data_IF_523723278459
#
_entry.id   IF_523723278459
#
_cell.length_a   1.000
_cell.length_b   1.000
_cell.length_c   1.000
_cell.angle_alpha   90.00
_cell.angle_beta   90.00
_cell.angle_gamma   90.00
#
_symmetry.space_group_name_H-M   'P 1'
#
loop_
_entity.id
_entity.type
_entity.pdbx_description
1 polymer ?
#
# COMPACT_ATOMS: atom_id res chain seq x y z
N UNK A 1 14.34 -15.58 -35.42
CA UNK A 1 13.11 -16.58 -35.42
C UNK A 1 13.36 -18.32 -35.29
N UNK A 2 14.02 -18.95 -35.66
CA UNK A 2 14.55 -20.22 -35.60
C UNK A 2 15.01 -20.05 -33.93
N UNK A 3 16.11 -19.29 -33.59
CA UNK A 3 16.62 -19.76 -32.50
C UNK A 3 15.85 -18.94 -31.54
N UNK A 4 14.88 -18.41 -31.46
CA UNK A 4 13.78 -18.01 -30.30
C UNK A 4 12.30 -18.82 -29.51
N UNK A 5 12.19 -19.71 -31.49
CA UNK A 5 11.31 -20.34 -31.26
C UNK A 5 10.94 -21.69 -30.81
N UNK A 6 12.57 -22.29 -30.95
CA UNK A 6 12.77 -23.61 -30.67
C UNK A 6 13.92 -23.90 -29.84
N UNK A 7 14.84 -23.09 -29.97
CA UNK A 7 15.85 -23.17 -28.34
C UNK A 7 15.58 -22.20 -27.13
N UNK A 8 14.99 -21.15 -27.33
CA UNK A 8 14.25 -20.53 -26.44
C UNK A 8 12.87 -20.75 -25.81
N UNK A 9 12.31 -21.82 -26.39
CA UNK A 9 10.44 -21.47 -26.27
C UNK A 9 10.37 -21.86 -25.63
N UNK A 10 10.80 -23.52 -24.80
CA UNK A 10 10.78 -24.05 -23.24
C UNK A 10 10.67 -22.48 -22.31
N UNK A 11 12.10 -22.27 -22.19
CA UNK A 11 12.26 -20.72 -21.34
C UNK A 11 11.37 -19.32 -21.60
N UNK A 12 11.02 -19.39 -22.55
CA UNK A 12 9.45 -18.56 -22.80
C UNK A 12 8.36 -18.62 -22.64
N UNK A 13 7.87 -19.79 -22.90
CA UNK A 13 7.03 -20.33 -21.78
C UNK A 13 6.87 -20.63 -20.45
N UNK A 14 7.91 -21.52 -20.14
CA UNK A 14 8.22 -20.95 -18.71
C UNK A 14 7.79 -19.56 -17.96
N UNK A 15 8.55 -18.95 -18.45
CA UNK A 15 8.68 -17.48 -17.87
C UNK A 15 7.35 -16.76 -18.22
N UNK A 16 6.37 -17.12 -19.06
CA UNK A 16 5.10 -16.19 -19.93
C UNK A 16 4.37 -17.64 -18.53
N UNK A 17 4.18 -18.64 -18.36
CA UNK A 17 2.96 -19.43 -17.59
C UNK A 17 3.65 -19.18 -15.96
N UNK A 18 4.32 -18.53 -15.83
CA UNK A 18 5.24 -17.84 -14.37
C UNK A 18 4.96 -16.44 -13.89
N UNK A 19 4.61 -15.89 -15.19
CA UNK A 19 3.73 -14.82 -15.11
C UNK A 19 2.15 -15.11 -14.83
N UNK A 20 1.70 -15.25 -15.86
CA UNK A 20 0.36 -15.68 -15.75
C UNK A 20 -0.26 -16.73 -14.80
N UNK A 21 0.41 -17.22 -13.72
CA UNK A 21 -0.02 -18.32 -12.77
C UNK A 21 0.30 -17.98 -11.53
N UNK A 22 -0.47 -17.02 -10.71
CA UNK A 22 -0.38 -16.75 -9.42
C UNK A 22 -0.87 -18.61 -8.05
N UNK A 23 -0.08 -19.13 -7.50
CA UNK A 23 -0.58 -20.00 -6.89
C UNK A 23 -0.83 -19.08 -5.44
N UNK A 24 -2.40 -19.18 -5.26
CA UNK A 24 -2.65 -18.64 -4.24
C UNK A 24 -3.07 -19.82 -2.68
N UNK A 25 -2.16 -19.80 -2.01
CA UNK A 25 -2.92 -20.95 -0.84
C UNK A 25 -3.80 -20.56 0.16
N UNK A 26 -4.74 -20.72 -0.11
CA UNK A 26 -6.43 -20.70 0.59
C UNK A 26 -5.85 -20.80 2.05
N UNK A 27 -5.86 -20.65 2.81
CA UNK A 27 -5.73 -21.01 4.42
C UNK A 27 -7.22 -21.58 4.95
N UNK A 28 -7.40 -22.81 5.60
CA UNK A 28 -8.74 -22.94 6.17
C UNK A 28 -8.48 -22.36 7.42
N UNK A 29 -9.98 -22.60 8.05
CA UNK A 29 -10.46 -21.98 9.00
C UNK A 29 -10.16 -22.71 10.17
N UNK A 30 -9.43 -21.83 11.07
CA UNK A 30 -9.10 -22.70 12.74
C UNK A 30 -10.24 -23.19 13.69
N UNK A 31 -10.46 -24.83 13.62
CA UNK A 31 -11.21 -24.82 14.49
C UNK A 31 -11.89 -24.16 15.74
N UNK A 32 -12.71 -24.08 16.18
CA UNK A 32 -13.21 -23.50 17.83
C UNK A 32 -12.27 -24.09 18.95
N UNK A 33 -12.35 -23.53 19.72
CA UNK A 33 -11.90 -24.18 21.27
C UNK A 33 -12.77 -24.18 22.37
N UNK A 34 -13.15 -25.37 22.83
CA UNK A 34 -14.36 -25.31 23.69
C UNK A 34 -13.70 -25.78 25.01
N UNK A 35 -14.59 -25.49 25.95
CA UNK A 35 -14.12 -25.57 27.52
C UNK A 35 -14.45 -27.27 27.56
N UNK A 36 -14.84 -28.03 28.83
CA UNK A 36 -14.81 -30.07 29.23
C UNK A 36 -16.55 -29.87 29.20
N UNK A 37 -16.90 -28.86 28.97
CA UNK A 37 -18.62 -28.72 28.94
C UNK A 37 -19.12 -28.35 27.50
N UNK A 38 -18.23 -28.19 26.43
CA UNK A 38 -18.85 -27.97 25.35
C UNK A 38 -18.88 -26.41 25.00
N UNK A 39 -18.78 -25.92 26.36
CA UNK A 39 -18.89 -23.99 25.68
C UNK A 39 -17.56 -23.39 24.94
N UNK A 40 -17.94 -22.67 24.20
CA UNK A 40 -16.80 -21.67 22.95
C UNK A 40 -15.68 -21.10 24.10
N UNK A 41 -14.47 -20.92 24.26
CA UNK A 41 -13.79 -20.72 24.63
C UNK A 41 -12.98 -19.31 23.93
N UNK A 42 -12.71 -20.01 22.40
CA UNK A 42 -12.36 -19.10 21.48
C UNK A 42 -13.16 -19.23 20.09
N UNK A 43 -13.40 -18.57 19.16
CA UNK A 43 -13.68 -18.83 17.61
C UNK A 43 -13.41 -18.09 16.89
N UNK A 44 -13.79 -18.52 15.68
CA UNK A 44 -13.06 -17.60 14.22
C UNK A 44 -14.45 -16.84 14.34
N UNK A 45 -13.91 -15.16 13.82
CA UNK A 45 -14.67 -14.33 13.80
C UNK A 45 -14.45 -14.19 12.02
N UNK A 46 -15.70 -14.01 11.21
CA UNK A 46 -15.36 -13.92 10.15
C UNK A 46 -14.58 -12.40 9.67
N UNK A 47 -13.78 -11.66 9.13
CA UNK A 47 -13.40 -10.89 8.77
C UNK A 47 -12.80 -10.69 7.40
N UNK A 48 -13.34 -9.42 6.44
CA UNK A 48 -12.74 -9.18 5.33
C UNK A 48 -11.64 -8.49 5.47
N UNK A 49 -10.64 -8.88 4.07
CA UNK A 49 -9.46 -7.76 4.28
C UNK A 49 -9.70 -7.62 2.65
N UNK A 50 -9.62 -6.42 2.47
CA UNK A 50 -9.36 -5.93 0.72
C UNK A 50 -7.77 -5.60 0.09
N UNK A 51 -7.15 -6.54 -0.80
CA UNK A 51 -6.07 -6.59 -1.30
C UNK A 51 -5.87 -5.70 -3.10
N UNK A 52 -5.61 -4.98 -2.46
CA UNK A 52 -4.69 -4.15 -3.87
C UNK A 52 -4.28 -4.63 -4.80
N UNK A 53 -4.18 -5.51 -6.06
CA UNK A 53 -2.91 -5.77 -6.95
C UNK A 53 -2.73 -5.20 -8.14
N UNK A 54 -1.32 -4.74 -8.31
CA UNK A 54 -1.32 -3.77 -9.54
C UNK A 54 -0.64 -4.81 -10.46
N UNK A 55 -1.50 -5.15 -11.69
CA UNK A 55 -1.61 -5.13 -12.68
C UNK A 55 -1.75 -4.82 -13.83
N UNK A 56 -1.74 -3.71 -13.71
CA UNK A 56 -1.67 -2.36 -14.51
C UNK A 56 -0.21 -2.10 -15.71
N UNK A 57 -0.08 -1.83 -17.18
CA UNK A 57 0.90 -1.34 -17.49
C UNK A 57 0.59 0.16 -17.81
N UNK A 58 2.02 0.65 -17.29
CA UNK A 58 1.70 2.45 -17.49
C UNK A 58 3.06 2.78 -18.19
N UNK A 59 3.05 3.92 -18.39
CA UNK A 59 3.91 4.60 -19.25
C UNK A 59 5.14 5.26 -18.66
N UNK A 60 4.63 5.88 -17.51
CA UNK A 60 5.47 6.22 -16.39
C UNK A 60 5.13 5.81 -14.72
N UNK A 61 6.23 5.92 -14.35
CA UNK A 61 5.95 5.50 -12.71
C UNK A 61 5.04 6.88 -11.73
N UNK A 62 4.65 8.01 -12.64
CA UNK A 62 3.70 8.94 -12.11
C UNK A 62 2.57 8.39 -12.59
N UNK A 63 2.22 8.13 -13.21
CA UNK A 63 0.93 7.42 -14.14
C UNK A 63 0.59 6.62 -13.40
N UNK A 64 1.43 5.35 -12.70
CA UNK A 64 0.95 4.55 -12.27
C UNK A 64 0.62 4.95 -10.95
N UNK A 65 1.68 5.31 -9.72
CA UNK A 65 0.94 6.05 -8.39
C UNK A 65 -0.32 6.88 -8.75
N UNK A 66 -0.43 8.03 -9.71
CA UNK A 66 -1.75 8.56 -9.67
C UNK A 66 -2.77 7.52 -10.02
N UNK A 67 -2.95 6.48 -10.64
CA UNK A 67 -4.02 5.25 -11.09
C UNK A 67 -4.16 4.60 -9.78
N UNK A 68 -3.11 4.34 -9.43
CA UNK A 68 -3.43 3.93 -8.33
C UNK A 68 -3.94 4.31 -6.65
N UNK A 69 -3.24 5.70 -6.89
CA UNK A 69 -3.82 6.37 -5.68
C UNK A 69 -5.40 6.71 -5.63
N UNK A 70 -5.58 6.71 -7.16
CA UNK A 70 -7.12 7.16 -7.36
C UNK A 70 -8.05 5.87 -7.40
N UNK A 71 -7.67 4.45 -7.57
CA UNK A 71 -8.61 3.53 -6.98
C UNK A 71 -8.25 3.20 -5.49
N UNK A 72 -7.16 3.35 -4.88
CA UNK A 72 -7.22 3.40 -3.43
C UNK A 72 -8.08 4.79 -3.05
N UNK A 73 -8.64 5.80 -3.78
CA UNK A 73 -9.11 6.85 -2.80
C UNK A 73 -10.75 6.30 -3.06
N UNK A 74 -11.17 6.09 -4.47
CA UNK A 74 -12.25 5.57 -4.97
C UNK A 74 -12.86 4.19 -3.62
N UNK A 75 -11.90 3.28 -3.24
CA UNK A 75 -12.27 2.50 -2.13
C UNK A 75 -12.63 2.62 -0.96
N UNK A 76 -11.75 3.82 -0.49
CA UNK A 76 -11.83 5.12 0.56
C UNK A 76 -13.34 5.01 1.04
N UNK A 77 -13.63 6.03 -0.23
CA UNK A 77 -15.21 6.29 -0.34
C UNK A 77 -16.03 5.37 -0.39
N UNK A 78 -15.86 4.55 -1.01
CA UNK A 78 -16.74 3.01 -0.43
C UNK A 78 -16.81 3.02 0.90
N UNK A 79 -16.06 2.51 1.34
CA UNK A 79 -15.93 2.17 2.37
C UNK A 79 -16.82 2.85 4.04
N UNK A 80 -16.34 4.29 3.81
CA UNK A 80 -16.31 5.56 4.21
C UNK A 80 -17.98 5.36 4.41
N UNK A 81 -18.54 5.43 2.91
CA UNK A 81 -20.37 5.97 2.48
C UNK A 81 -21.29 4.52 3.27
N UNK A 82 -20.34 3.39 3.60
CA UNK A 82 -20.37 2.33 4.33
C UNK A 82 -20.41 2.18 5.38
N UNK A 83 -20.06 3.32 6.20
CA UNK A 83 -19.71 3.14 8.02
C UNK A 83 -18.90 2.59 7.92
N UNK A 84 -17.59 1.77 6.94
CA UNK A 84 -16.47 1.02 7.56
C UNK A 84 -15.55 1.79 7.53
N UNK A 85 -14.56 1.19 8.54
CA UNK A 85 -13.48 2.42 8.58
C UNK A 85 -12.36 1.16 8.31
N UNK A 86 -11.20 1.63 7.80
CA UNK A 86 -9.62 1.23 7.94
C UNK A 86 -8.72 0.99 9.04
N UNK A 87 -8.34 -0.24 9.06
CA UNK A 87 -7.32 0.17 10.21
C UNK A 87 -5.90 0.47 9.59
N UNK A 88 -5.50 1.56 9.77
CA UNK A 88 -3.93 1.81 9.55
C UNK A 88 -3.32 2.30 11.04
N UNK A 89 -2.04 2.08 10.35
CA UNK A 89 -0.60 2.09 11.33
C UNK A 89 0.23 3.48 10.71
N UNK A 90 -0.51 4.41 9.97
CA UNK A 90 -0.06 5.69 9.79
C UNK A 90 0.83 6.99 10.86
N UNK A 91 1.44 7.35 11.27
CA UNK A 91 1.93 7.71 12.18
C UNK A 91 2.15 9.40 12.10
N UNK A 92 1.70 9.43 10.74
CA UNK A 92 1.59 11.72 10.55
C UNK A 92 0.14 11.66 10.36
N UNK A 93 0.34 12.72 11.28
CA UNK A 93 -1.17 13.72 12.34
C UNK A 93 -0.80 15.16 12.06
N UNK A 94 -1.51 15.87 11.80
CA UNK A 94 -1.73 17.36 11.51
C UNK A 94 -1.69 18.05 12.97
N UNK A 95 -0.70 18.51 13.32
CA UNK A 95 -0.94 19.23 14.88
C UNK A 95 -1.93 20.49 15.27
N UNK A 96 -1.91 21.10 16.16
CA UNK A 96 -2.66 22.05 16.57
C UNK A 96 -2.49 23.38 15.78
N UNK A 97 -1.42 23.88 15.26
CA UNK A 97 -0.73 24.89 14.22
C UNK A 97 -0.78 24.60 12.81
N UNK A 98 -1.06 23.37 12.53
CA UNK A 98 -0.87 22.90 10.62
C UNK A 98 -0.02 22.35 10.71
N UNK A 99 0.66 22.51 11.55
CA UNK A 99 2.20 21.16 10.81
C UNK A 99 1.88 19.59 11.09
N UNK A 100 2.86 19.13 10.07
CA UNK A 100 3.13 17.73 10.22
C UNK A 100 3.89 17.41 11.66
N UNK A 101 3.42 16.27 12.47
CA UNK A 101 4.27 15.62 13.83
C UNK A 101 3.80 14.13 13.80
N UNK A 102 4.43 13.47 14.62
CA UNK A 102 4.01 12.36 14.31
C UNK A 102 3.69 11.71 15.95
N UNK A 103 2.47 10.86 16.21
CA UNK A 103 1.31 10.29 17.30
C UNK A 103 2.20 9.52 17.57
N UNK A 104 3.27 9.01 17.63
CA UNK A 104 4.04 8.39 18.17
C UNK A 104 5.42 8.61 18.76
N UNK A 105 5.83 8.25 20.06
CA UNK A 105 7.25 8.71 20.33
C UNK A 105 8.28 7.73 19.87
N UNK A 106 9.54 8.79 19.48
CA UNK A 106 10.58 8.00 19.05
C UNK A 106 10.91 6.93 19.23
N UNK A 107 11.42 5.68 18.68
CA UNK A 107 11.60 4.16 19.38
C UNK A 107 11.10 3.41 17.98
N UNK A 108 10.87 2.45 18.48
CA UNK A 108 11.30 0.86 17.36
C UNK A 108 9.83 1.44 16.68
N UNK A 109 8.79 1.62 17.19
CA UNK A 109 7.22 2.33 16.54
C UNK A 109 7.75 2.95 15.67
N UNK A 110 8.21 4.35 15.76
CA UNK A 110 8.46 5.16 14.70
C UNK A 110 9.68 4.82 13.67
N UNK A 111 10.69 3.99 13.92
CA UNK A 111 11.61 3.15 13.07
C UNK A 111 11.06 2.57 12.09
N UNK A 112 10.31 1.73 12.65
CA UNK A 112 9.78 0.84 11.78
C UNK A 112 8.44 1.32 10.63
N UNK A 113 7.78 2.94 11.26
CA UNK A 113 6.82 3.12 10.44
C UNK A 113 7.83 4.26 9.14
N UNK A 114 9.25 4.61 9.65
CA UNK A 114 9.78 5.06 8.66
C UNK A 114 10.02 3.70 7.73
N UNK A 115 10.58 2.42 8.15
CA UNK A 115 10.90 1.77 7.49
C UNK A 115 9.84 1.12 6.02
N UNK A 116 8.80 1.11 6.62
CA UNK A 116 7.44 0.92 6.14
C UNK A 116 7.68 1.99 4.68
N UNK A 117 7.57 3.28 4.99
CA UNK A 117 7.65 4.34 4.57
C UNK A 117 8.28 4.39 3.33
N UNK A 118 9.77 4.20 3.65
CA UNK A 118 11.18 3.71 2.69
C UNK A 118 11.08 3.14 1.78
N UNK A 119 10.26 1.46 2.14
CA UNK A 119 10.41 0.08 1.55
C UNK A 119 11.31 -0.49 2.29
N UNK A 120 11.98 -0.04 3.31
CA UNK A 120 12.95 -1.18 3.87
C UNK A 120 12.17 -2.27 4.72
N UNK A 121 12.88 -3.50 4.08
CA UNK A 121 12.53 -4.92 4.53
C UNK A 121 12.79 -4.78 6.87
N UNK A 122 13.60 -4.07 6.39
CA UNK A 122 14.78 -4.06 8.15
C UNK A 122 14.85 -2.55 8.82
N UNK A 123 14.41 -2.49 9.95
CA UNK A 123 14.83 -0.90 10.26
C UNK A 123 16.54 -0.55 10.01
N UNK A 124 17.37 -1.92 10.71
CA UNK A 124 18.79 -1.92 10.37
C UNK A 124 19.22 -1.41 8.70
N UNK A 125 18.68 -1.15 7.62
CA UNK A 125 18.26 -1.28 6.04
C UNK A 125 18.13 0.87 5.83
N UNK A 126 17.38 1.17 7.15
CA UNK A 126 16.93 2.30 6.94
C UNK A 126 18.78 3.38 6.85
N UNK A 127 18.92 4.21 6.21
CA UNK A 127 19.96 4.89 6.00
C UNK A 127 19.90 5.80 7.33
N UNK A 128 20.49 6.89 7.49
CA UNK A 128 20.68 7.85 8.50
C UNK A 128 20.10 8.64 8.27
N UNK A 129 20.02 9.22 7.59
CA UNK A 129 19.08 10.39 6.73
C UNK A 129 17.48 9.86 6.81
N UNK A 130 17.08 8.62 6.68
CA UNK A 130 15.71 8.20 7.06
C UNK A 130 15.39 7.86 8.18
N UNK A 131 16.42 7.48 9.35
CA UNK A 131 16.14 7.30 10.55
C UNK A 131 16.49 8.38 11.52
N UNK A 132 16.40 9.68 11.00
CA UNK A 132 16.52 10.39 11.64
C UNK A 132 15.51 11.56 10.98
N UNK A 133 14.21 11.40 9.92
CA UNK A 133 13.15 12.20 9.10
C UNK A 133 12.31 12.73 9.85
N UNK A 134 12.26 13.87 10.11
CA UNK A 134 11.05 14.37 10.23
C UNK A 134 9.64 14.11 9.61
N UNK A 135 8.39 14.72 10.07
CA UNK A 135 7.03 14.49 9.73
C UNK A 135 6.84 15.22 8.33
N UNK A 136 7.70 16.13 8.20
CA UNK A 136 7.71 17.20 6.64
C UNK A 136 8.29 16.27 5.63
N UNK A 137 9.59 16.13 5.96
CA UNK A 137 10.61 14.98 5.46
C UNK A 137 10.08 13.74 4.72
N UNK A 138 8.97 12.87 6.08
CA UNK A 138 8.44 11.96 5.08
C UNK A 138 7.06 12.73 4.32
N UNK A 139 6.53 13.43 4.42
CA UNK A 139 5.67 13.72 3.84
C UNK A 139 5.81 14.48 2.22
N UNK A 140 7.07 15.42 1.93
CA UNK A 140 7.38 15.62 1.23
C UNK A 140 7.82 14.71 0.30
N UNK A 141 8.34 13.65 0.65
CA UNK A 141 8.72 12.04 -0.04
C UNK A 141 7.17 11.52 -0.47
N UNK A 142 6.24 11.52 0.08
CA UNK A 142 5.26 10.61 -0.19
C UNK A 142 4.25 11.06 -1.12
N UNK A 143 4.54 13.00 -1.19
CA UNK A 143 3.84 13.81 -2.19
C UNK A 143 4.94 13.98 -3.38
N UNK A 144 5.87 13.49 -3.45
CA UNK A 144 6.97 13.52 -4.40
C UNK A 144 6.08 13.10 -5.79
N UNK A 145 6.17 13.83 -7.15
CA UNK A 145 5.49 13.30 -7.78
C UNK A 145 6.56 12.16 -8.89
N UNK A 146 7.77 12.14 -8.64
CA UNK A 146 8.78 10.65 -8.44
C UNK A 146 8.98 9.55 -7.84
N UNK A 147 8.32 9.54 -6.62
CA UNK A 147 7.81 8.70 -5.63
C UNK A 147 6.70 7.90 -5.26
N UNK A 148 6.01 8.46 -4.55
CA UNK A 148 3.95 7.93 -4.22
C UNK A 148 3.12 9.11 -5.02
N UNK A 149 3.75 10.17 -5.42
CA UNK A 149 2.51 11.01 -5.79
C UNK A 149 1.20 11.20 -5.65
N UNK A 150 1.41 11.13 -3.87
CA UNK A 150 -0.21 11.09 -3.22
C UNK A 150 -0.35 13.00 -3.03
N UNK A 151 -1.70 12.97 -3.62
CA UNK A 151 -2.01 14.26 -4.38
C UNK A 151 -2.66 14.80 -2.32
N UNK A 152 -2.15 16.31 -2.27
CA UNK A 152 -2.91 16.84 -1.36
C UNK A 152 -3.76 17.72 -1.48
N UNK A 153 -4.98 17.80 -1.05
CA UNK A 153 -5.89 18.91 -1.11
C UNK A 153 -5.14 20.41 -1.41
N UNK A 154 -5.54 21.01 -2.49
CA UNK A 154 -5.00 22.25 -3.05
C UNK A 154 -3.60 22.24 -3.51
N UNK A 155 -3.38 20.96 -3.78
CA UNK A 155 -2.09 20.86 -4.61
C UNK A 155 -1.74 21.12 -6.23
N UNK A 156 -1.53 21.92 -6.65
CA UNK A 156 -0.65 22.84 -8.01
C UNK A 156 -0.11 22.13 -8.35
N UNK A 157 0.74 20.90 -8.03
CA UNK A 157 2.06 19.97 -8.75
C UNK A 157 0.99 19.62 -10.13
N UNK A 158 -0.56 19.21 -9.60
CA UNK A 158 -1.50 18.13 -10.77
C UNK A 158 -2.31 19.25 -11.54
N UNK A 159 -2.92 19.03 -12.93
CA UNK A 159 -4.08 19.50 -13.57
C UNK A 159 -5.04 19.05 -13.56
N UNK A 160 -6.36 19.91 -13.35
CA UNK A 160 -7.58 19.60 -13.07
C UNK A 160 -7.77 18.15 -13.95
N UNK A 161 -8.33 17.96 -15.25
CA UNK A 161 -7.91 17.11 -16.07
C UNK A 161 -6.81 15.93 -15.90
N UNK A 162 -5.81 16.09 -15.33
CA UNK A 162 -4.87 15.07 -14.64
C UNK A 162 -5.62 13.97 -13.65
N UNK A 163 -5.97 14.94 -12.89
CA UNK A 163 -6.86 14.69 -11.51
C UNK A 163 -8.13 13.64 -12.09
N UNK A 164 -8.78 14.24 -12.70
CA UNK A 164 -10.00 13.97 -13.00
C UNK A 164 -9.94 12.30 -13.83
N UNK A 165 -8.59 12.44 -14.94
CA UNK A 165 -8.92 11.41 -15.31
C UNK A 165 -8.34 10.04 -14.45
N UNK A 166 -7.69 10.49 -13.80
CA UNK A 166 -7.02 9.21 -12.35
C UNK A 166 -8.77 9.01 -11.19
N UNK A 167 -9.37 9.42 -11.50
CA UNK A 167 -10.72 9.42 -10.47
C UNK A 167 -9.69 10.17 -8.87
N UNK A 168 -9.02 11.01 -9.32
CA UNK A 168 -8.64 12.04 -7.42
C UNK A 168 -9.71 13.19 -7.40
N UNK A 169 -9.53 13.21 -6.51
CA UNK A 169 -10.40 14.83 -6.10
C UNK A 169 -9.76 15.94 -6.51
N UNK A 170 -10.48 17.21 -6.80
CA UNK A 170 -9.45 18.07 -7.38
C UNK A 170 -9.33 19.28 -5.94
#
# INVERSE_FOLDING_TARGET
LFDLQIIQGEDYISKFQARTTKERVLKSTRGNILDRNGDILASNVLSYSLTLEDNGTYTSTREKNLTLNGVAYQVLQILHSNGDDITHSFHIVVDKNGEYAFDVVEGFTLNRFRADIYGQALIDDLKDEQKTATADQMMEFLTGSEKFSIVLSGDRAYTEDELISHGLPL
#
